data_IF_341658236640
#
_entry.id   IF_341658236640
#
_cell.length_a   1.000
_cell.length_b   1.000
_cell.length_c   1.000
_cell.angle_alpha   90.00
_cell.angle_beta   90.00
_cell.angle_gamma   90.00
#
_symmetry.space_group_name_H-M   'P 1'
#
loop_
_entity.id
_entity.type
_entity.pdbx_description
1 polymer ?
#
# COMPACT_ATOMS: atom_id res chain seq x y z
N UNK A 1 1.86 9.52 -13.19
CA UNK A 1 1.15 10.72 -11.70
C UNK A 1 0.11 11.28 -12.95
N UNK A 2 -1.49 11.09 -12.08
CA UNK A 2 -2.59 11.88 -11.69
C UNK A 2 -2.16 12.87 -10.80
N UNK A 3 -2.05 14.21 -11.03
CA UNK A 3 -2.54 15.39 -10.35
C UNK A 3 -4.02 15.42 -9.26
N UNK A 4 -4.61 14.53 -9.37
CA UNK A 4 -5.82 14.45 -8.34
C UNK A 4 -5.35 13.46 -7.35
N UNK A 5 -6.15 13.78 -6.25
CA UNK A 5 -6.32 12.83 -5.35
C UNK A 5 -6.69 11.13 -6.02
N UNK A 6 -5.91 9.85 -5.37
CA UNK A 6 -6.09 8.92 -5.41
C UNK A 6 -6.57 7.80 -4.22
N UNK A 7 -7.90 7.04 -4.65
CA UNK A 7 -8.06 5.97 -3.57
C UNK A 7 -7.27 4.86 -3.87
N UNK A 8 -6.97 4.46 -2.58
CA UNK A 8 -5.67 3.84 -2.28
C UNK A 8 -6.34 2.75 -0.41
N UNK A 9 -5.83 1.46 -0.85
CA UNK A 9 -6.20 0.77 0.73
C UNK A 9 -4.76 0.06 1.64
N UNK A 10 -4.68 0.29 2.63
CA UNK A 10 -3.59 -0.44 2.95
C UNK A 10 -3.96 -1.52 4.16
N UNK A 11 -3.27 -2.97 4.44
CA UNK A 11 -3.28 -3.68 5.40
C UNK A 11 -2.34 -3.69 6.50
N UNK A 12 -2.66 -3.84 8.08
CA UNK A 12 -1.87 -3.93 9.20
C UNK A 12 -2.09 -5.71 9.38
N UNK A 13 -1.40 -6.48 8.90
CA UNK A 13 -1.17 -7.64 9.34
C UNK A 13 -0.68 -7.44 10.28
N UNK A 14 -0.90 -8.58 11.49
CA UNK A 14 -0.33 -8.94 12.30
C UNK A 14 -0.38 -10.44 12.80
N UNK A 15 1.07 -11.04 12.87
CA UNK A 15 1.14 -12.16 13.45
C UNK A 15 2.24 -12.44 14.45
N UNK A 16 1.79 -12.62 16.01
CA UNK A 16 2.34 -13.14 16.84
C UNK A 16 3.39 -11.87 17.18
N UNK A 17 2.61 -10.92 17.28
CA UNK A 17 3.62 -9.63 17.83
C UNK A 17 4.22 -8.74 16.80
N UNK A 18 4.11 -8.80 15.53
CA UNK A 18 4.86 -8.20 14.69
C UNK A 18 3.92 -8.28 13.53
N UNK A 19 4.33 -7.21 12.48
CA UNK A 19 3.65 -6.57 11.58
C UNK A 19 4.33 -6.66 10.76
N UNK A 20 3.74 -7.23 9.44
CA UNK A 20 4.27 -7.08 8.16
C UNK A 20 4.38 -5.94 7.63
N UNK A 21 5.59 -6.07 6.82
CA UNK A 21 6.21 -4.21 6.05
C UNK A 21 6.38 -5.22 4.61
N UNK A 22 6.41 -4.18 3.86
CA UNK A 22 6.77 -4.47 2.15
C UNK A 22 7.91 -3.49 2.15
N UNK A 23 9.34 -4.33 0.99
CA UNK A 23 9.94 -2.91 1.01
C UNK A 23 10.25 -2.26 -0.25
N UNK A 24 10.06 -1.27 -0.66
CA UNK A 24 9.10 -0.93 -2.25
C UNK A 24 9.80 -1.17 -3.05
N UNK A 25 9.71 -1.87 -3.82
CA UNK A 25 10.39 -2.17 -5.15
C UNK A 25 10.41 -1.00 -6.57
N UNK A 26 9.19 -0.28 -6.49
CA UNK A 26 9.28 0.80 -7.59
C UNK A 26 8.34 1.77 -7.11
N UNK A 27 8.32 2.89 -8.14
CA UNK A 27 7.53 4.43 -8.08
C UNK A 27 7.53 5.33 -6.30
N UNK A 28 7.16 5.79 -6.11
CA UNK A 28 7.45 6.71 -5.25
C UNK A 28 7.54 5.69 -3.90
N UNK A 29 8.41 6.45 -3.33
CA UNK A 29 9.12 5.93 -1.63
C UNK A 29 9.68 4.57 -2.15
N UNK A 30 10.43 4.50 -3.02
CA UNK A 30 10.84 3.27 -3.80
C UNK A 30 12.26 2.66 -2.91
N UNK A 31 12.35 1.68 -2.16
CA UNK A 31 13.28 0.93 -1.02
C UNK A 31 13.33 1.25 0.44
N UNK A 32 12.29 2.18 0.57
CA UNK A 32 11.39 2.71 1.82
C UNK A 32 10.35 0.98 2.57
N UNK A 33 10.51 1.29 3.93
CA UNK A 33 10.00 0.09 4.30
C UNK A 33 8.25 0.57 4.65
N UNK A 34 7.10 0.13 4.17
CA UNK A 34 5.63 0.42 3.88
C UNK A 34 4.82 -0.94 4.40
N UNK A 35 3.41 -0.37 4.75
CA UNK A 35 2.81 -1.76 5.25
C UNK A 35 2.10 -2.05 3.58
N UNK A 36 1.58 -3.75 3.15
CA UNK A 36 0.75 -3.80 2.03
C UNK A 36 -0.09 -2.92 1.52
N UNK A 37 -0.45 -2.88 0.51
CA UNK A 37 -1.32 -1.84 0.29
C UNK A 37 -1.29 -2.04 -1.54
N UNK A 38 -2.23 -1.08 -1.96
CA UNK A 38 -2.50 -1.20 -3.53
C UNK A 38 -4.03 0.20 -3.76
N UNK A 39 -3.61 0.70 -5.08
CA UNK A 39 -4.70 1.37 -5.33
C UNK A 39 -5.82 0.97 -5.57
N UNK A 40 -6.94 1.52 -5.40
CA UNK A 40 -8.07 1.03 -5.34
C UNK A 40 -9.12 1.28 -6.76
N UNK A 41 -9.00 0.11 -7.76
CA UNK A 41 -9.66 0.19 -9.29
C UNK A 41 -10.96 0.73 -9.36
N UNK A 42 -11.97 1.30 -10.68
CA UNK A 42 -12.81 1.33 -10.98
C UNK A 42 -14.00 0.12 -10.79
N UNK A 43 -15.21 0.08 -9.74
CA UNK A 43 -15.59 -0.74 -9.49
C UNK A 43 -15.37 -1.76 -8.70
N UNK A 44 -14.33 -1.68 -7.90
CA UNK A 44 -13.58 -2.16 -7.02
C UNK A 44 -14.37 -1.80 -5.43
N UNK A 45 -14.98 -3.00 -4.77
CA UNK A 45 -15.62 -2.33 -3.26
C UNK A 45 -14.06 -2.23 -1.80
N UNK A 46 -14.27 -1.29 -1.56
CA UNK A 46 -13.97 -0.72 -0.18
C UNK A 46 -14.04 -2.17 1.13
#
# INVERSE_FOLDING_TARGET
MTTAPEVAVGAVIVVDDRILLVRRGRGPAQGEWSIPGGRVLPGETL
#
